data_IF_097229167049
#
_entry.id   IF_097229167049
#
_cell.length_a   1.000
_cell.length_b   1.000
_cell.length_c   1.000
_cell.angle_alpha   90.00
_cell.angle_beta   90.00
_cell.angle_gamma   90.00
#
_symmetry.space_group_name_H-M   'P 1'
#
loop_
_entity.id
_entity.type
_entity.pdbx_description
1 polymer ?
#
# COMPACT_ATOMS: atom_id res chain seq x y z
N UNK A 1 -3.40 -18.14 -6.58
CA UNK A 1 -2.08 -17.37 -6.46
C UNK A 1 -1.71 -16.77 -5.10
N UNK A 2 -0.47 -16.64 -4.74
CA UNK A 2 -0.10 -16.32 -3.87
C UNK A 2 0.32 -14.38 -3.78
N UNK A 3 0.07 -14.04 -2.81
CA UNK A 3 0.01 -12.33 -2.91
C UNK A 3 0.70 -11.84 -2.03
N UNK A 4 1.43 -11.07 -1.93
CA UNK A 4 2.53 -10.43 -0.87
C UNK A 4 2.21 -8.87 -0.90
N UNK A 5 1.75 -8.80 0.52
CA UNK A 5 1.47 -6.98 0.99
C UNK A 5 1.78 -6.56 2.40
N UNK A 6 1.95 -5.89 2.89
CA UNK A 6 2.25 -5.21 3.88
C UNK A 6 0.62 -4.41 4.67
N UNK A 7 0.07 -4.42 5.83
CA UNK A 7 -0.45 -4.08 6.17
C UNK A 7 -0.09 -3.26 7.22
N UNK A 8 -0.17 -2.27 7.51
CA UNK A 8 0.79 -1.32 8.24
C UNK A 8 -0.53 -0.57 9.30
N UNK A 9 -0.84 -0.62 10.80
CA UNK A 9 -1.41 0.04 11.94
C UNK A 9 -1.16 0.78 13.14
N UNK A 10 -1.68 1.82 13.11
CA UNK A 10 -1.29 2.11 14.39
C UNK A 10 -2.44 1.55 15.98
N UNK A 11 -1.75 1.06 16.38
CA UNK A 11 -1.75 -0.04 17.75
C UNK A 11 -2.45 1.19 19.00
N UNK A 12 -3.93 1.27 19.50
CA UNK A 12 -4.47 1.82 21.03
C UNK A 12 -3.41 1.13 21.95
N UNK A 13 -3.43 1.82 23.42
CA UNK A 13 -2.55 1.71 24.43
C UNK A 13 -2.83 0.00 24.66
N UNK A 14 -4.30 -0.04 25.03
CA UNK A 14 -5.02 -1.51 25.39
C UNK A 14 -4.20 -2.73 24.60
N UNK A 15 -3.49 -2.59 23.48
CA UNK A 15 -3.63 -3.87 23.01
C UNK A 15 -2.25 -3.66 22.56
N UNK A 16 -0.81 -3.50 23.59
CA UNK A 16 0.20 -3.26 23.36
C UNK A 16 1.15 -4.75 23.80
N UNK A 17 -0.04 -5.51 24.06
CA UNK A 17 0.81 -7.11 24.77
C UNK A 17 0.56 -7.76 23.39
N UNK A 18 1.81 -8.26 22.79
CA UNK A 18 2.14 -8.69 21.76
C UNK A 18 2.11 -10.04 21.75
N UNK A 19 2.15 -10.92 22.59
CA UNK A 19 2.07 -11.94 22.42
C UNK A 19 0.14 -12.85 22.38
N UNK A 20 -0.66 -11.94 23.01
CA UNK A 20 -2.11 -11.77 23.51
C UNK A 20 -2.96 -11.23 21.80
N UNK A 21 -1.99 -10.44 21.43
CA UNK A 21 -2.12 -10.05 19.75
C UNK A 21 -2.21 -10.66 18.84
N UNK A 22 -0.75 -11.41 19.08
CA UNK A 22 -0.01 -12.25 17.35
C UNK A 22 -1.02 -13.69 17.80
N UNK A 23 -1.80 -14.27 18.86
CA UNK A 23 -2.53 -14.96 19.58
C UNK A 23 -3.91 -15.06 18.67
N UNK A 24 -4.60 -13.67 19.00
CA UNK A 24 -5.64 -13.18 18.25
C UNK A 24 -5.72 -12.98 16.90
N UNK A 25 -4.93 -12.89 16.08
CA UNK A 25 -4.54 -12.59 15.07
C UNK A 25 -4.53 -13.79 14.30
N UNK A 26 -3.48 -15.39 15.01
CA UNK A 26 -3.54 -16.14 14.37
C UNK A 26 -5.18 -16.69 14.35
N UNK A 27 -5.47 -16.78 15.51
CA UNK A 27 -7.35 -17.14 15.50
C UNK A 27 -8.22 -16.60 14.56
N UNK A 28 -7.82 -15.41 13.91
CA UNK A 28 -8.87 -14.63 13.13
C UNK A 28 -8.24 -14.92 11.21
N UNK A 29 -7.34 -15.78 11.27
CA UNK A 29 -6.90 -16.07 10.45
C UNK A 29 -5.90 -15.59 9.55
N UNK A 30 -5.17 -14.41 10.34
CA UNK A 30 -3.49 -14.19 9.99
C UNK A 30 -2.98 -15.30 10.23
N UNK A 31 -2.76 -15.78 10.06
CA UNK A 31 -1.47 -16.84 10.19
C UNK A 31 -0.49 -17.38 9.03
N UNK A 32 -1.03 -16.38 7.91
CA UNK A 32 -0.38 -16.21 7.32
C UNK A 32 0.49 -15.21 6.99
N UNK A 33 0.74 -14.17 7.95
CA UNK A 33 1.48 -13.04 8.16
C UNK A 33 2.52 -13.18 9.04
N UNK A 34 3.34 -12.48 8.54
CA UNK A 34 4.76 -12.52 9.41
C UNK A 34 4.50 -10.74 10.26
N UNK A 35 4.34 -10.96 11.75
CA UNK A 35 3.89 -10.31 12.60
C UNK A 35 5.18 -9.11 13.08
N UNK A 36 5.12 -7.79 12.96
CA UNK A 36 6.30 -6.91 12.98
C UNK A 36 6.01 -6.00 13.93
N UNK A 37 6.58 -5.31 14.69
CA UNK A 37 6.70 -4.22 15.49
C UNK A 37 7.93 -3.17 15.57
N UNK A 38 7.67 -2.60 14.67
CA UNK A 38 9.16 -1.53 14.17
C UNK A 38 9.58 -0.42 15.17
N UNK A 39 8.32 0.16 15.72
CA UNK A 39 8.34 1.33 16.73
C UNK A 39 6.77 0.87 17.54
N UNK A 40 6.89 1.43 18.93
CA UNK A 40 5.78 1.62 20.23
C UNK A 40 5.04 1.71 19.43
N UNK A 41 3.68 1.17 19.48
CA UNK A 41 2.27 1.41 19.41
C UNK A 41 2.40 1.21 17.36
N UNK A 42 3.42 0.42 16.55
CA UNK A 42 2.90 0.16 15.35
C UNK A 42 2.98 -1.23 15.17
N UNK A 43 2.12 -1.79 14.28
CA UNK A 43 2.03 -2.84 14.05
C UNK A 43 2.35 -3.62 12.82
N UNK A 44 2.96 -3.75 11.83
CA UNK A 44 3.20 -4.29 10.47
C UNK A 44 2.51 -5.90 10.16
N UNK A 45 2.46 -6.44 8.90
CA UNK A 45 1.70 -7.68 9.12
C UNK A 45 2.04 -7.98 7.67
N UNK A 46 3.26 -8.33 7.43
CA UNK A 46 3.80 -8.77 5.79
C UNK A 46 2.74 -10.09 5.63
N UNK A 47 1.82 -10.26 4.68
CA UNK A 47 0.68 -10.94 4.26
C UNK A 47 1.77 -11.83 3.23
N UNK A 48 1.55 -13.30 2.94
CA UNK A 48 1.67 -14.05 2.03
C UNK A 48 0.69 -14.90 1.51
N UNK A 49 -0.12 -14.61 1.22
CA UNK A 49 -2.04 -14.91 1.04
C UNK A 49 -2.26 -15.60 -0.06
N UNK A 50 -3.03 -16.69 -0.12
CA UNK A 50 -3.81 -17.31 -0.93
C UNK A 50 -4.91 -16.86 -1.47
N UNK A 51 -5.12 -16.04 -2.53
CA UNK A 51 -6.47 -16.00 -3.13
C UNK A 51 -6.88 -16.09 -4.38
N UNK A 52 -7.57 -15.80 -5.19
CA UNK A 52 -8.09 -15.72 -6.50
C UNK A 52 -7.51 -14.75 -7.57
N UNK A 53 -7.56 -13.33 -6.36
CA UNK A 53 -7.09 -12.36 -6.96
C UNK A 53 -6.58 -11.65 -5.94
N UNK A 54 -6.11 -10.59 -6.18
CA UNK A 54 -5.22 -9.40 -5.48
C UNK A 54 -6.23 -8.99 -4.80
N UNK A 55 -7.30 -8.62 -4.88
CA UNK A 55 -8.14 -7.87 -4.22
C UNK A 55 -8.80 -8.65 -3.04
N UNK A 56 -9.63 -9.94 -3.32
CA UNK A 56 -9.84 -10.89 -2.21
C UNK A 56 -8.61 -11.04 -1.22
N UNK A 57 -7.32 -10.72 -1.94
CA UNK A 57 -6.55 -11.45 -0.49
C UNK A 57 -6.22 -10.13 0.45
N UNK A 58 -6.18 -9.16 -0.22
CA UNK A 58 -6.28 -8.12 0.29
C UNK A 58 -7.49 -7.51 1.42
N UNK A 59 -8.65 -7.91 1.06
CA UNK A 59 -9.82 -7.93 1.66
C UNK A 59 -10.20 -8.40 2.99
N UNK A 60 -9.54 -9.76 2.60
CA UNK A 60 -9.89 -10.54 3.29
C UNK A 60 -8.64 -10.08 4.75
N UNK A 61 -7.76 -9.90 3.99
CA UNK A 61 -6.76 -9.78 5.22
C UNK A 61 -7.23 -8.63 6.13
N UNK A 62 -7.20 -7.75 5.62
CA UNK A 62 -7.91 -6.46 5.99
C UNK A 62 -9.62 -6.88 7.06
N UNK A 63 -10.34 -7.65 6.78
CA UNK A 63 -11.43 -8.05 7.14
C UNK A 63 -11.10 -8.42 8.56
N UNK A 64 -10.09 -9.81 8.51
CA UNK A 64 -9.32 -10.71 9.33
C UNK A 64 -8.75 -9.90 10.80
N UNK A 65 -7.74 -8.59 9.95
CA UNK A 65 -7.54 -7.65 11.57
C UNK A 65 -8.25 -7.28 12.22
N UNK A 66 -9.20 -6.62 11.09
CA UNK A 66 -10.34 -5.88 12.08
C UNK A 66 -11.23 -6.38 12.88
N UNK A 67 -11.49 -7.93 12.58
CA UNK A 67 -12.19 -8.77 13.50
C UNK A 67 -10.60 -8.99 14.55
N UNK A 68 -9.98 -8.74 14.14
CA UNK A 68 -8.74 -9.45 15.12
C UNK A 68 -8.35 -8.38 16.35
N UNK A 69 -7.96 -7.09 15.53
CA UNK A 69 -7.90 -5.99 16.40
C UNK A 69 -8.78 -4.28 16.07
N UNK A 70 -9.95 -4.52 16.49
CA UNK A 70 -10.95 -3.38 16.29
C UNK A 70 -10.51 -2.12 16.67
N UNK A 71 -10.05 -2.00 17.62
CA UNK A 71 -9.06 -0.33 17.84
C UNK A 71 -8.42 0.04 17.30
N UNK A 72 -7.07 -1.03 16.01
CA UNK A 72 -6.33 -0.82 15.37
C UNK A 72 -6.87 0.21 13.96
N UNK A 73 -6.13 1.23 14.01
CA UNK A 73 -6.01 2.17 12.99
C UNK A 73 -5.35 2.09 11.56
N UNK A 74 -5.77 1.65 10.45
CA UNK A 74 -5.16 1.83 9.19
C UNK A 74 -4.14 2.77 8.67
N UNK A 75 -3.09 2.23 8.78
CA UNK A 75 -2.06 3.85 8.39
C UNK A 75 -1.91 3.71 7.03
N UNK A 76 -1.71 2.77 6.56
CA UNK A 76 -1.87 2.15 5.10
C UNK A 76 -1.40 0.51 4.48
N UNK A 77 -1.62 0.66 3.58
CA UNK A 77 -1.33 -0.84 2.64
C UNK A 77 -0.44 -0.57 1.54
N UNK A 78 0.49 -1.85 1.62
CA UNK A 78 1.91 -1.57 0.94
C UNK A 78 1.93 -2.90 0.09
N UNK A 79 2.48 -2.35 -1.31
CA UNK A 79 2.99 -1.64 -1.71
C UNK A 79 2.22 -0.28 -2.16
N UNK A 80 2.06 0.81 -2.17
CA UNK A 80 1.61 2.06 -2.45
C UNK A 80 2.20 3.39 -2.64
N UNK A 81 2.87 3.75 -1.87
CA UNK A 81 3.29 4.91 -1.75
C UNK A 81 4.72 4.80 -1.92
N UNK A 82 5.55 5.18 -2.97
CA UNK A 82 6.84 5.03 -3.72
C UNK A 82 7.80 6.01 -3.51
N UNK A 83 8.60 6.58 -3.40
CA UNK A 83 9.80 7.27 -4.14
C UNK A 83 10.51 5.83 -5.22
N UNK A 84 11.29 6.74 -6.17
CA UNK A 84 11.85 6.26 -6.82
C UNK A 84 12.86 5.43 -7.03
N UNK A 85 13.62 5.29 -5.73
CA UNK A 85 14.50 3.97 -4.81
C UNK A 85 13.91 2.58 -5.20
N UNK A 86 12.62 2.88 -4.15
CA UNK A 86 11.51 1.81 -3.94
C UNK A 86 10.72 1.03 -5.16
N UNK A 87 10.55 2.29 -6.17
CA UNK A 87 10.19 1.41 -7.68
C UNK A 87 11.47 1.21 -8.19
N UNK A 88 12.70 1.58 -8.35
CA UNK A 88 13.91 0.86 -9.06
C UNK A 88 13.97 -0.16 -8.52
N UNK A 89 13.90 -1.13 -7.29
CA UNK A 89 14.25 -1.81 -6.80
C UNK A 89 13.13 -2.73 -7.09
N UNK A 90 11.92 -2.32 -7.20
CA UNK A 90 10.79 -3.02 -7.82
C UNK A 90 10.69 -3.89 -8.70
N UNK A 91 11.55 -3.10 -9.37
CA UNK A 91 11.62 -3.27 -11.33
C UNK A 91 12.53 -3.73 -11.44
N UNK A 92 13.63 -3.93 -10.83
CA UNK A 92 15.28 -4.22 -10.82
C UNK A 92 16.21 -3.66 -12.03
N UNK A 93 15.98 -2.41 -11.49
CA UNK A 93 16.88 -1.32 -11.76
C UNK A 93 17.33 -0.34 -11.38
N UNK A 94 18.53 0.47 -11.45
CA UNK A 94 19.22 1.48 -10.60
C UNK A 94 18.06 2.91 -10.32
N UNK A 95 18.00 3.46 -9.78
CA UNK A 95 17.41 4.88 -8.90
C UNK A 95 17.80 5.90 -9.97
N UNK A 96 19.02 5.65 -10.34
CA UNK A 96 19.55 6.75 -11.63
C UNK A 96 18.96 6.47 -13.04
N UNK A 97 18.70 5.49 -13.59
CA UNK A 97 17.52 4.89 -14.38
C UNK A 97 16.53 5.23 -14.02
N UNK A 98 15.41 4.75 -13.24
CA UNK A 98 14.49 5.44 -12.65
C UNK A 98 14.62 7.46 -13.04
N UNK A 99 15.36 8.05 -12.13
CA UNK A 99 15.36 9.26 -12.56
C UNK A 99 15.72 10.28 -13.82
N UNK A 100 15.79 9.55 -14.60
CA UNK A 100 16.51 9.64 -16.19
C UNK A 100 15.21 9.49 -16.81
N UNK A 101 14.39 8.44 -16.70
CA UNK A 101 13.32 7.73 -17.42
C UNK A 101 11.99 9.31 -16.76
N UNK A 102 12.07 9.04 -15.65
CA UNK A 102 11.01 10.76 -15.34
C UNK A 102 11.47 12.25 -15.47
N UNK A 103 12.93 12.53 -15.84
CA UNK A 103 13.30 13.66 -16.55
C UNK A 103 13.01 13.39 -17.97
N UNK A 104 13.35 12.66 -18.49
CA UNK A 104 12.70 12.30 -20.37
C UNK A 104 11.45 12.67 -20.37
N UNK A 105 10.23 12.17 -19.90
CA UNK A 105 9.19 12.22 -20.22
C UNK A 105 8.30 13.02 -19.13
N UNK A 106 8.47 14.27 -19.02
CA UNK A 106 7.84 15.10 -18.27
C UNK A 106 6.36 15.44 -18.60
N UNK A 107 5.70 14.98 -20.06
CA UNK A 107 4.43 15.45 -19.86
C UNK A 107 3.39 13.65 -19.63
N UNK A 108 4.40 12.59 -19.71
CA UNK A 108 3.75 11.65 -19.54
C UNK A 108 3.96 10.37 -18.45
N UNK A 109 5.37 10.58 -17.55
CA UNK A 109 5.55 10.29 -16.06
C UNK A 109 4.34 11.01 -15.20
N UNK A 110 3.84 9.68 -14.38
CA UNK A 110 2.89 10.08 -13.72
C UNK A 110 3.14 11.30 -12.70
N UNK A 111 2.24 12.13 -12.69
CA UNK A 111 2.18 12.95 -11.47
C UNK A 111 2.39 12.20 -9.74
N UNK A 112 3.49 13.02 -9.05
CA UNK A 112 3.63 12.42 -7.81
C UNK A 112 2.45 13.25 -7.39
N UNK A 113 2.18 12.70 -5.74
CA UNK A 113 1.09 12.34 -4.99
C UNK A 113 1.17 13.41 -4.01
N UNK A 114 2.69 13.51 -3.91
CA UNK A 114 3.48 14.18 -3.10
C UNK A 114 5.07 14.96 -3.81
N UNK A 115 5.00 16.56 -3.33
CA UNK A 115 6.19 16.80 -4.14
C UNK A 115 6.78 17.62 -3.17
N UNK A 116 7.85 17.15 -2.58
CA UNK A 116 8.47 17.89 -0.90
C UNK A 116 10.18 17.63 -1.12
N UNK A 117 10.48 17.77 0.05
CA UNK A 117 12.08 17.36 0.07
C UNK A 117 12.28 15.98 -0.65
N UNK A 118 11.42 14.66 -0.81
CA UNK A 118 11.00 13.89 -1.41
C UNK A 118 9.82 13.61 -2.39
N UNK A 119 10.10 13.30 -3.73
CA UNK A 119 8.79 13.01 -4.44
C UNK A 119 8.22 11.59 -3.89
N UNK A 120 6.90 11.57 -4.07
CA UNK A 120 6.01 10.16 -3.50
C UNK A 120 5.11 10.01 -4.87
N UNK A 121 4.87 8.60 -5.56
CA UNK A 121 4.07 8.55 -6.47
C UNK A 121 3.28 7.12 -5.90
N UNK A 122 1.98 6.83 -6.17
CA UNK A 122 1.49 5.45 -6.28
C UNK A 122 2.15 4.61 -6.99
N UNK A 123 2.79 3.40 -6.51
CA UNK A 123 3.37 2.81 -7.24
C UNK A 123 2.82 1.86 -8.33
N UNK A 124 1.47 1.87 -8.58
CA UNK A 124 0.50 1.67 -9.37
C UNK A 124 0.73 2.40 -10.71
N UNK A 125 0.50 3.84 -10.74
CA UNK A 125 0.34 4.48 -11.82
C UNK A 125 1.95 4.24 -12.23
N UNK A 126 3.23 4.12 -11.68
CA UNK A 126 4.49 4.40 -12.56
C UNK A 126 4.50 2.89 -12.93
N UNK A 127 3.77 1.87 -12.39
CA UNK A 127 3.75 0.55 -13.03
C UNK A 127 3.27 0.28 -14.23
N UNK A 128 2.40 1.00 -14.39
CA UNK A 128 1.36 0.87 -15.29
C UNK A 128 1.58 1.23 -16.66
N UNK A 129 2.42 2.77 -16.16
CA UNK A 129 3.37 3.39 -17.03
C UNK A 129 4.18 2.86 -17.69
N UNK A 130 5.30 2.46 -17.25
CA UNK A 130 6.39 1.22 -16.97
C UNK A 130 5.60 0.18 -18.21
N UNK A 131 4.97 -0.65 -18.23
CA UNK A 131 4.02 -1.59 -18.59
C UNK A 131 3.89 -1.25 -20.25
N UNK A 132 2.98 -0.08 -20.31
CA UNK A 132 2.92 0.41 -21.33
C UNK A 132 3.75 0.82 -22.90
N UNK A 133 5.28 1.03 -22.00
CA UNK A 133 6.13 1.79 -22.53
C UNK A 133 7.26 0.35 -23.33
N UNK A 134 6.46 -0.83 -22.59
CA UNK A 134 7.09 -2.51 -22.78
C UNK A 134 9.24 -1.89 -22.32
N UNK A 135 9.49 -3.30 -22.18
CA UNK A 135 10.64 -3.93 -21.92
C UNK A 135 10.90 -4.12 -20.16
N UNK A 136 10.17 -3.73 -19.43
CA UNK A 136 9.57 -4.37 -18.34
C UNK A 136 8.99 -5.62 -18.07
N UNK A 137 9.89 -6.74 -17.63
CA UNK A 137 9.18 -7.65 -17.09
C UNK A 137 8.29 -7.65 -15.94
N UNK A 138 7.22 -7.14 -15.69
CA UNK A 138 6.58 -6.49 -14.43
C UNK A 138 6.24 -7.73 -14.02
N UNK A 139 6.34 -8.47 -12.88
CA UNK A 139 5.05 -9.50 -12.49
C UNK A 139 3.97 -9.38 -11.81
N UNK A 140 3.48 -9.83 -12.55
CA UNK A 140 1.50 -9.78 -12.90
C UNK A 140 1.20 -9.27 -11.75
N UNK A 141 1.32 -9.95 -10.31
CA UNK A 141 0.84 -10.20 -9.13
C UNK A 141 0.90 -9.14 -8.78
N UNK A 142 2.00 -7.97 -8.52
CA UNK A 142 2.59 -6.85 -7.69
C UNK A 142 2.00 -5.52 -8.52
N UNK A 143 1.59 -5.81 -9.89
CA UNK A 143 0.77 -4.57 -10.76
C UNK A 143 -0.38 -4.71 -9.45
N UNK A 144 -1.39 -6.16 -9.67
CA UNK A 144 -2.41 -6.19 -9.38
C UNK A 144 -2.52 -5.80 -7.60
N UNK A 145 -1.60 -6.16 -6.72
CA UNK A 145 -1.63 -6.12 -5.74
C UNK A 145 -1.47 -4.20 -5.19
N UNK A 146 -0.51 -3.66 -5.81
CA UNK A 146 -0.12 -1.72 -5.84
C UNK A 146 -1.78 -1.44 -6.22
N UNK A 147 -2.89 -1.99 -7.08
CA UNK A 147 -3.68 -1.48 -7.28
C UNK A 147 -4.51 -1.29 -6.64
N UNK A 148 -4.50 -2.60 -5.76
CA UNK A 148 -5.59 -2.56 -4.81
C UNK A 148 -5.30 -2.24 -3.61
N UNK A 149 -3.94 -2.07 -3.04
CA UNK A 149 -3.12 -1.28 -2.02
C UNK A 149 -3.66 0.32 -2.18
N UNK A 150 -3.12 1.07 -3.34
CA UNK A 150 -4.02 2.44 -3.69
C UNK A 150 -5.05 2.42 -3.40
N UNK A 151 -6.36 1.39 -3.91
CA UNK A 151 -7.88 2.21 -3.59
C UNK A 151 -7.60 1.73 -2.13
N UNK A 152 -7.55 1.09 -1.56
CA UNK A 152 -7.49 1.20 -0.13
C UNK A 152 -6.80 2.31 0.92
N UNK A 153 -5.55 3.09 0.60
CA UNK A 153 -5.26 3.69 1.11
C UNK A 153 -6.26 5.59 0.37
N UNK A 154 -6.29 5.44 -0.54
CA UNK A 154 -7.48 6.67 -1.59
C UNK A 154 -8.43 6.52 -0.16
N UNK A 155 -9.34 4.82 -0.16
CA UNK A 155 -10.46 5.32 -0.21
C UNK A 155 -10.44 5.73 1.69
N UNK A 156 -8.99 5.42 2.59
CA UNK A 156 -8.75 5.64 3.55
C UNK A 156 -8.31 7.33 4.34
N UNK A 157 -8.13 7.69 2.88
CA UNK A 157 -7.94 9.05 2.87
C UNK A 157 -8.84 9.91 2.69
N UNK A 158 -9.98 9.81 1.88
CA UNK A 158 -10.90 9.90 1.78
C UNK A 158 -12.25 10.09 3.13
N UNK A 159 -11.72 9.24 3.34
CA UNK A 159 -12.74 9.00 5.42
C UNK A 159 -12.54 10.12 6.02
N UNK A 160 -11.58 10.89 5.62
CA UNK A 160 -10.87 12.03 6.51
C UNK A 160 -11.63 13.05 6.31
N UNK A 161 -11.96 13.25 5.00
CA UNK A 161 -12.97 14.29 4.93
C UNK A 161 -13.84 14.61 5.09
N UNK A 162 -14.65 15.70 5.69
CA UNK A 162 -16.20 15.89 6.03
C UNK A 162 -16.99 16.16 4.61
N UNK A 163 -18.33 14.86 4.72
CA UNK A 163 -19.30 15.36 2.94
C UNK A 163 -19.29 16.51 2.50
N UNK A 164 -19.17 17.46 3.38
CA UNK A 164 -19.74 18.96 2.67
C UNK A 164 -18.48 19.43 1.81
N UNK A 165 -17.28 19.38 2.74
CA UNK A 165 -15.78 20.04 2.15
C UNK A 165 -15.48 19.11 0.82
N UNK A 166 -16.22 17.96 0.62
CA UNK A 166 -15.88 16.87 -0.56
C UNK A 166 -16.48 17.45 -1.82
N UNK A 167 -17.26 18.00 -1.26
CA UNK A 167 -17.77 18.63 -2.72
C UNK A 167 -17.77 19.73 -3.32
N UNK A 168 -17.21 20.40 -2.31
CA UNK A 168 -16.47 22.17 -2.38
C UNK A 168 -15.04 21.73 -3.32
N UNK A 169 -14.33 20.87 -2.81
CA UNK A 169 -12.71 20.66 -3.59
C UNK A 169 -13.38 19.95 -4.67
N UNK A 170 -14.26 18.89 -4.84
CA UNK A 170 -14.19 17.84 -5.88
C UNK A 170 -14.17 18.80 -7.27
N UNK A 171 -14.61 19.81 -7.31
CA UNK A 171 -15.20 20.48 -8.71
C UNK A 171 -14.04 21.37 -8.76
N UNK A 172 -12.84 21.49 -8.02
CA UNK A 172 -12.07 22.35 -8.40
C UNK A 172 -10.18 21.29 -8.27
N UNK A 173 -10.61 20.58 -8.03
CA UNK A 173 -8.73 19.23 -8.17
C UNK A 173 -9.23 18.45 -9.39
N UNK A 174 -10.08 18.50 -9.88
CA UNK A 174 -10.68 17.52 -11.42
C UNK A 174 -10.41 18.33 -12.49
#
# INVERSE_FOLDING_TARGET
>A
MEYTFTLKYQLADEDRGIDALVERLGEAGCDDALVGIGQPGRLALEFTREAADAGEAVRSALADVRAAVPSARLIEVAPDLVGLTDVAEIVGVSRQNMRKLMLAHPGSFPAPVHEGSTSIWHLADVLAWLQDRGGYALAENVLDVARVAMQANVVKERLRLPKAAAKELDALVG
#
